data_IF_835705087142
#
_entry.id   IF_835705087142
#
_cell.length_a   1.000
_cell.length_b   1.000
_cell.length_c   1.000
_cell.angle_alpha   90.00
_cell.angle_beta   90.00
_cell.angle_gamma   90.00
#
_symmetry.space_group_name_H-M   'P 1'
#
loop_
_entity.id
_entity.type
_entity.pdbx_description
1 polymer ?
#
# COMPACT_ATOMS: atom_id res chain seq x y z
N UNK A 1 40.21 -74.55 -37.44
CA UNK A 1 39.08 -73.58 -37.93
C UNK A 1 38.43 -73.06 -36.45
N UNK A 2 38.80 -72.09 -35.67
CA UNK A 2 38.10 -71.57 -34.48
C UNK A 2 37.50 -70.61 -34.20
N UNK A 3 36.24 -70.80 -33.77
CA UNK A 3 35.21 -69.16 -33.54
C UNK A 3 35.72 -68.75 -32.11
N UNK A 4 35.60 -67.80 -32.36
CA UNK A 4 36.06 -67.21 -30.99
C UNK A 4 34.45 -66.35 -30.58
N UNK A 5 33.72 -66.60 -29.54
CA UNK A 5 33.07 -66.27 -29.02
C UNK A 5 33.33 -64.99 -28.39
N UNK A 6 32.36 -63.64 -28.24
CA UNK A 6 33.15 -62.65 -27.35
C UNK A 6 31.65 -62.48 -26.16
N UNK A 7 32.24 -62.25 -25.62
CA UNK A 7 30.99 -62.15 -24.05
C UNK A 7 31.66 -60.85 -23.98
N UNK A 8 30.24 -60.13 -24.11
CA UNK A 8 29.87 -58.98 -23.77
C UNK A 8 29.33 -58.77 -22.31
N UNK A 9 30.52 -58.04 -21.96
CA UNK A 9 29.62 -57.50 -20.27
C UNK A 9 29.05 -56.52 -20.42
N UNK A 10 28.01 -56.67 -19.92
CA UNK A 10 27.13 -55.57 -19.56
C UNK A 10 27.23 -54.74 -18.13
N UNK A 11 28.21 -53.94 -18.34
CA UNK A 11 28.10 -52.67 -16.86
C UNK A 11 27.06 -52.10 -16.91
N UNK A 12 26.04 -52.52 -16.01
CA UNK A 12 24.98 -51.63 -15.33
C UNK A 12 24.99 -50.46 -15.06
N UNK A 13 25.72 -49.63 -15.20
CA UNK A 13 25.62 -47.92 -15.00
C UNK A 13 24.38 -47.56 -14.35
N UNK A 14 24.14 -47.55 -12.89
CA UNK A 14 22.83 -46.84 -12.08
C UNK A 14 23.33 -45.86 -12.11
N UNK A 15 23.00 -44.59 -12.68
CA UNK A 15 22.85 -43.31 -12.23
C UNK A 15 21.85 -42.79 -11.37
N UNK A 16 22.11 -43.23 -9.93
CA UNK A 16 21.20 -42.55 -8.85
C UNK A 16 21.23 -40.94 -9.09
N UNK A 17 20.04 -40.70 -10.00
CA UNK A 17 20.16 -38.93 -10.15
C UNK A 17 19.61 -38.50 -8.71
N UNK A 18 20.45 -38.01 -7.56
CA UNK A 18 19.88 -37.56 -6.52
C UNK A 18 19.13 -35.94 -7.04
N UNK A 19 18.18 -36.16 -6.87
CA UNK A 19 17.51 -34.69 -6.67
C UNK A 19 17.49 -34.15 -5.49
N UNK A 20 18.33 -33.50 -5.54
CA UNK A 20 18.29 -31.99 -4.41
C UNK A 20 16.96 -31.39 -4.67
N UNK A 21 16.11 -31.86 -3.80
CA UNK A 21 15.35 -30.98 -3.79
C UNK A 21 15.48 -30.05 -2.97
N UNK A 22 16.14 -28.75 -3.32
CA UNK A 22 16.41 -27.27 -2.44
C UNK A 22 14.61 -26.96 -2.08
N UNK A 23 14.47 -27.70 -0.83
CA UNK A 23 13.07 -27.06 0.19
C UNK A 23 13.63 -25.79 0.64
N UNK A 24 13.37 -24.57 -0.26
CA UNK A 24 12.83 -23.44 0.70
C UNK A 24 12.87 -23.69 2.08
N UNK A 25 13.68 -23.50 3.15
CA UNK A 25 12.99 -23.89 4.28
C UNK A 25 12.95 -22.21 4.42
N UNK A 26 11.46 -22.67 4.72
CA UNK A 26 10.62 -21.45 4.99
C UNK A 26 10.71 -20.72 6.56
N UNK A 27 11.95 -19.73 6.23
CA UNK A 27 12.48 -18.82 7.44
C UNK A 27 11.00 -18.98 8.49
N UNK A 28 11.28 -19.22 9.94
CA UNK A 28 10.27 -19.38 10.76
C UNK A 28 10.12 -17.82 11.56
N UNK A 29 9.29 -17.46 10.45
CA UNK A 29 9.43 -16.03 10.31
C UNK A 29 8.39 -15.21 11.50
N UNK A 30 8.95 -14.88 12.60
CA UNK A 30 8.16 -14.24 13.69
C UNK A 30 6.92 -13.47 13.49
N UNK A 31 5.75 -13.69 13.92
CA UNK A 31 5.09 -12.47 13.39
C UNK A 31 4.61 -11.02 14.05
N UNK A 32 4.94 -10.22 13.39
CA UNK A 32 4.79 -8.54 14.01
C UNK A 32 3.72 -8.25 14.71
N UNK A 33 4.14 -7.98 15.92
CA UNK A 33 3.21 -7.54 17.04
C UNK A 33 2.88 -6.16 16.75
N UNK A 34 2.01 -5.87 16.87
CA UNK A 34 1.82 -4.23 17.77
C UNK A 34 2.43 -3.26 18.37
N UNK A 35 3.20 -3.92 19.37
CA UNK A 35 3.96 -3.34 20.29
C UNK A 35 5.85 -2.89 19.16
N UNK A 36 5.58 -3.86 18.80
CA UNK A 36 6.77 -3.46 17.46
C UNK A 36 6.62 -2.22 16.72
N UNK A 37 5.47 -2.36 15.90
CA UNK A 37 4.73 -1.59 15.52
C UNK A 37 4.54 -0.36 16.18
N UNK A 38 4.46 0.06 17.37
CA UNK A 38 4.11 0.90 17.75
C UNK A 38 5.44 1.56 18.62
N UNK A 39 6.73 0.91 18.05
CA UNK A 39 7.83 0.92 18.84
C UNK A 39 9.31 1.46 18.11
N UNK A 40 8.56 1.22 16.36
CA UNK A 40 9.55 1.13 15.29
C UNK A 40 10.26 2.61 15.30
N UNK A 41 9.63 3.62 15.72
CA UNK A 41 10.79 4.52 15.58
C UNK A 41 11.93 4.88 16.34
N UNK A 42 11.94 3.92 17.29
CA UNK A 42 12.87 3.98 18.31
C UNK A 42 13.80 2.70 18.26
N UNK A 43 13.79 2.16 16.84
CA UNK A 43 14.67 0.71 16.92
C UNK A 43 15.21 1.42 15.60
N UNK A 44 16.48 0.54 15.11
CA UNK A 44 17.34 0.40 14.14
C UNK A 44 17.38 -0.20 13.37
N UNK A 45 16.87 -1.86 13.57
CA UNK A 45 17.05 -3.25 12.88
C UNK A 45 16.25 -3.72 12.10
N UNK A 46 14.73 -3.00 12.30
CA UNK A 46 13.76 -3.39 11.65
C UNK A 46 12.57 -1.81 10.69
N UNK A 47 11.96 -1.73 10.11
CA UNK A 47 11.11 -0.80 9.42
C UNK A 47 10.12 -1.26 9.43
N UNK A 48 8.82 -1.15 9.84
CA UNK A 48 7.74 -1.35 10.14
C UNK A 48 6.75 -0.61 9.50
N UNK A 49 6.31 0.58 9.62
CA UNK A 49 5.98 1.55 9.37
C UNK A 49 6.39 2.52 8.00
N UNK A 50 5.47 2.68 7.48
CA UNK A 50 5.70 3.78 6.18
C UNK A 50 6.20 5.36 7.02
N UNK A 51 7.27 5.90 7.03
CA UNK A 51 7.86 7.22 7.47
C UNK A 51 8.55 6.68 8.74
N UNK A 52 8.73 5.53 9.22
CA UNK A 52 9.73 5.62 10.51
C UNK A 52 9.05 5.91 11.43
N UNK A 53 8.22 5.28 11.98
CA UNK A 53 6.99 5.54 13.09
C UNK A 53 5.68 5.99 12.72
N UNK A 54 4.55 5.80 13.35
CA UNK A 54 3.37 5.98 13.51
C UNK A 54 2.80 7.22 13.37
N UNK A 55 4.36 8.57 13.52
CA UNK A 55 3.99 9.82 13.35
C UNK A 55 4.25 10.33 11.74
N UNK A 56 4.99 9.17 11.02
CA UNK A 56 5.53 9.38 10.01
C UNK A 56 6.49 10.22 9.63
N UNK A 57 7.60 10.51 10.93
CA UNK A 57 8.63 11.77 11.02
C UNK A 57 9.61 11.52 9.87
N UNK A 58 10.05 10.32 9.56
CA UNK A 58 11.24 9.78 8.50
C UNK A 58 12.74 10.01 9.23
N UNK A 59 12.40 9.54 10.37
CA UNK A 59 13.51 9.73 11.28
C UNK A 59 14.12 8.65 11.90
N UNK A 60 15.44 7.92 11.83
CA UNK A 60 16.05 6.60 11.86
C UNK A 60 17.05 7.50 13.22
N UNK A 61 16.67 6.94 13.95
CA UNK A 61 17.28 6.58 15.64
C UNK A 61 19.17 6.40 15.41
N UNK A 62 19.02 5.64 14.47
CA UNK A 62 20.62 4.89 13.82
C UNK A 62 21.58 5.76 13.75
N UNK A 63 22.76 5.52 14.81
CA UNK A 63 24.09 6.34 14.87
C UNK A 63 25.31 5.97 14.25
N UNK A 64 24.81 4.57 13.45
CA UNK A 64 25.98 3.77 12.97
C UNK A 64 26.75 5.00 11.21
N UNK A 65 25.42 5.38 11.14
CA UNK A 65 26.14 6.48 9.42
C UNK A 65 25.76 7.83 10.17
N UNK A 66 27.18 8.81 10.00
CA UNK A 66 27.09 10.03 10.34
C UNK A 66 28.27 10.60 9.15
N UNK A 67 28.34 12.32 9.68
CA UNK A 67 29.22 12.78 8.70
C UNK A 67 30.48 11.85 8.35
N UNK A 68 30.85 11.57 9.34
CA UNK A 68 32.31 11.02 9.19
C UNK A 68 32.96 10.09 8.30
N UNK A 69 31.68 9.23 8.41
CA UNK A 69 31.87 7.90 7.70
C UNK A 69 31.00 7.53 6.26
N UNK A 70 29.65 8.72 6.13
CA UNK A 70 28.99 8.17 4.82
C UNK A 70 29.83 8.44 3.61
N UNK A 71 30.75 9.22 3.62
CA UNK A 71 31.23 9.29 2.04
C UNK A 71 32.24 7.61 2.04
N UNK A 72 32.62 6.48 2.62
CA UNK A 72 32.76 5.42 2.53
C UNK A 72 31.63 4.49 2.30
N UNK A 73 30.45 4.97 2.05
CA UNK A 73 29.47 3.86 1.85
C UNK A 73 29.79 3.44 0.53
N UNK A 74 29.03 1.68 0.18
CA UNK A 74 29.34 1.77 -0.85
C UNK A 74 27.96 0.90 -1.27
N UNK A 75 27.37 0.41 -2.29
CA UNK A 75 26.24 -0.50 -2.46
C UNK A 75 27.02 -2.15 -2.41
N UNK A 76 25.95 -2.83 -1.69
CA UNK A 76 26.18 -4.08 -1.36
C UNK A 76 25.52 -5.25 -2.78
N UNK A 77 24.39 -4.53 -2.99
CA UNK A 77 23.56 -5.37 -3.82
C UNK A 77 22.79 -4.45 -4.72
N UNK A 78 21.96 -4.68 -5.92
CA UNK A 78 21.02 -4.06 -6.22
C UNK A 78 19.76 -5.29 -6.91
N UNK A 79 18.86 -4.04 -6.86
CA UNK A 79 17.58 -5.48 -7.69
C UNK A 79 16.80 -4.80 -8.25
N UNK A 80 16.37 -5.42 -9.59
CA UNK A 80 15.53 -4.70 -10.40
C UNK A 80 14.32 -5.11 -10.63
N UNK A 81 13.24 -4.10 -10.57
CA UNK A 81 11.97 -4.46 -10.71
C UNK A 81 11.26 -4.87 -11.92
N UNK A 82 12.24 -4.77 -13.37
CA UNK A 82 12.21 -5.29 -14.27
C UNK A 82 11.94 -4.00 -15.50
N UNK A 83 10.97 -4.14 -16.53
CA UNK A 83 10.95 -3.43 -17.51
C UNK A 83 9.96 -1.98 -17.42
N UNK A 84 9.71 -1.86 -16.37
CA UNK A 84 8.63 -0.59 -16.69
C UNK A 84 9.71 1.01 -16.56
N UNK A 85 10.20 1.06 -17.73
CA UNK A 85 11.11 2.04 -17.90
C UNK A 85 10.60 3.63 -17.66
N UNK A 86 9.41 3.94 -17.63
CA UNK A 86 8.51 5.07 -17.92
C UNK A 86 8.50 5.24 -16.95
N UNK A 87 8.36 4.69 -15.34
CA UNK A 87 7.14 4.86 -14.48
C UNK A 87 8.55 4.91 -12.63
N UNK A 88 8.49 5.66 -12.50
CA UNK A 88 9.10 5.77 -10.97
C UNK A 88 8.91 4.67 -10.16
N UNK A 89 9.76 4.18 -9.12
CA UNK A 89 9.51 3.69 -8.04
C UNK A 89 9.23 4.54 -6.63
N UNK A 90 8.26 4.40 -6.59
CA UNK A 90 8.20 5.52 -5.23
C UNK A 90 7.58 4.38 -4.07
N UNK A 91 7.89 3.21 -4.22
CA UNK A 91 7.93 2.57 -2.23
C UNK A 91 8.90 2.68 -1.88
N UNK A 92 8.70 3.08 -0.48
CA UNK A 92 8.94 3.01 0.72
C UNK A 92 9.09 1.30 1.15
N UNK A 93 10.04 0.61 1.45
CA UNK A 93 9.82 -0.55 1.72
C UNK A 93 10.02 -0.99 3.30
N UNK A 94 9.59 -1.94 3.78
CA UNK A 94 9.38 -2.58 4.75
C UNK A 94 10.48 -3.50 5.37
N UNK A 95 11.32 -3.26 6.08
CA UNK A 95 11.90 -4.40 6.63
C UNK A 95 11.81 -5.25 7.85
N UNK A 96 11.91 -6.97 8.39
CA UNK A 96 11.46 -7.23 9.29
C UNK A 96 12.09 -8.44 9.29
N UNK A 97 12.87 -9.04 9.93
CA UNK A 97 13.72 -10.42 10.58
C UNK A 97 14.62 -10.23 9.27
N UNK A 98 15.20 -9.35 8.95
CA UNK A 98 16.56 -9.62 7.26
C UNK A 98 15.16 -10.05 6.18
N UNK A 99 14.34 -9.72 6.31
CA UNK A 99 13.56 -9.72 4.55
C UNK A 99 12.70 -8.08 4.31
N UNK A 100 13.09 -7.92 3.07
CA UNK A 100 12.90 -6.88 2.63
C UNK A 100 11.22 -6.87 1.78
N UNK A 101 10.11 -5.85 2.46
CA UNK A 101 9.18 -6.32 1.29
C UNK A 101 9.17 -4.89 1.03
N UNK A 102 8.81 -4.82 -0.43
CA UNK A 102 8.43 -4.23 -1.08
C UNK A 102 7.40 -4.05 -2.14
N UNK A 103 6.77 -3.17 -2.49
CA UNK A 103 5.93 -2.81 -3.40
C UNK A 103 6.75 -2.15 -5.14
N UNK A 104 5.95 -2.79 -6.07
CA UNK A 104 6.48 -2.35 -7.66
C UNK A 104 5.24 -1.74 -8.46
N UNK A 105 5.36 -1.02 -9.20
CA UNK A 105 4.65 -0.75 -10.37
C UNK A 105 3.84 -1.78 -10.86
N UNK A 106 2.46 -1.05 -11.43
CA UNK A 106 1.64 -2.55 -11.90
C UNK A 106 1.16 -3.30 -10.71
N UNK A 107 1.21 -2.55 -9.45
CA UNK A 107 0.75 -3.41 -8.64
C UNK A 107 1.06 -4.66 -8.17
N UNK A 108 2.60 -4.90 -8.41
CA UNK A 108 3.12 -6.17 -8.18
C UNK A 108 4.00 -5.98 -6.74
N UNK A 109 4.31 -7.02 -6.17
CA UNK A 109 5.07 -7.12 -4.77
C UNK A 109 6.36 -8.37 -4.11
N UNK A 110 7.58 -7.38 -3.81
CA UNK A 110 8.67 -8.47 -4.19
C UNK A 110 8.94 -8.91 -2.29
N UNK A 111 9.39 -9.51 -2.02
CA UNK A 111 10.28 -9.99 -1.25
C UNK A 111 11.66 -10.29 -1.27
N UNK A 112 12.67 -9.78 -0.52
CA UNK A 112 13.85 -10.13 -0.84
C UNK A 112 14.28 -10.50 0.77
N UNK A 113 15.87 -10.88 0.78
CA UNK A 113 16.45 -11.51 1.16
C UNK A 113 17.55 -10.23 1.62
N UNK A 114 17.38 -9.36 2.93
CA UNK A 114 18.16 -8.26 3.30
C UNK A 114 19.58 -8.07 2.64
N UNK A 115 20.39 -9.21 3.58
CA UNK A 115 21.62 -9.58 3.09
C UNK A 115 22.15 -9.42 1.61
N UNK A 116 21.44 -9.83 0.96
CA UNK A 116 21.98 -10.58 -0.26
C UNK A 116 21.40 -10.09 -1.32
N UNK A 117 20.20 -9.27 -0.96
CA UNK A 117 19.27 -8.98 -2.35
C UNK A 117 18.74 -9.83 -3.08
N UNK A 118 18.52 -11.30 -2.74
CA UNK A 118 18.12 -12.42 -3.53
C UNK A 118 16.24 -12.53 -3.05
N UNK A 119 16.03 -12.42 -4.57
CA UNK A 119 14.45 -12.75 -4.20
C UNK A 119 13.40 -13.88 -3.31
N UNK A 120 13.34 -13.81 -2.40
CA UNK A 120 12.48 -14.54 -1.81
C UNK A 120 11.21 -15.61 -2.53
N UNK A 121 10.44 -14.27 -2.85
CA UNK A 121 8.70 -14.86 -3.44
C UNK A 121 8.73 -13.31 -4.28
N UNK A 122 7.47 -13.40 -5.47
CA UNK A 122 7.02 -12.19 -5.96
C UNK A 122 5.64 -12.23 -6.05
N UNK A 123 4.49 -11.48 -6.21
CA UNK A 123 3.26 -11.36 -6.25
C UNK A 123 3.01 -10.32 -7.33
N UNK A 124 2.34 -10.89 -8.39
CA UNK A 124 1.92 -10.30 -9.48
C UNK A 124 0.17 -9.83 -9.49
N UNK A 125 -0.40 -8.98 -9.31
CA UNK A 125 -1.82 -8.66 -9.25
C UNK A 125 -2.02 -9.09 -10.73
N UNK A 126 -2.78 -9.70 -11.06
CA UNK A 126 -3.66 -9.20 -12.47
C UNK A 126 -4.68 -8.12 -12.95
N UNK A 127 -4.19 -7.23 -13.43
CA UNK A 127 -4.51 -5.91 -13.72
C UNK A 127 -5.49 -6.28 -14.85
N UNK A 128 -6.99 -5.61 -15.24
CA UNK A 128 -8.13 -5.33 -15.93
C UNK A 128 -7.12 -5.08 -17.27
N UNK A 129 -7.33 -5.04 -18.49
CA UNK A 129 -6.74 -4.32 -20.07
C UNK A 129 -7.20 -2.85 -19.83
N UNK A 130 -8.45 -2.64 -19.38
CA UNK A 130 -8.94 -1.54 -19.72
C UNK A 130 -8.40 -0.53 -17.99
N UNK A 131 -7.38 -0.85 -17.29
CA UNK A 131 -6.59 -0.26 -15.93
C UNK A 131 -6.28 1.10 -16.99
N UNK A 132 -7.17 2.34 -16.27
CA UNK A 132 -6.18 3.78 -16.28
C UNK A 132 -5.98 4.38 -15.27
N UNK A 133 -5.25 4.16 -14.47
CA UNK A 133 -5.30 5.21 -13.03
C UNK A 133 -5.09 6.36 -13.18
N UNK A 134 -5.45 7.28 -12.58
CA UNK A 134 -4.28 8.39 -12.48
C UNK A 134 -3.37 8.40 -12.07
N UNK A 135 -2.26 9.52 -12.55
CA UNK A 135 -0.71 9.73 -11.71
C UNK A 135 -0.07 9.09 -11.89
N UNK A 136 -0.21 7.71 -12.72
CA UNK A 136 0.90 6.73 -12.90
C UNK A 136 0.50 5.52 -12.59
N UNK A 137 1.19 4.48 -12.86
CA UNK A 137 1.17 2.71 -12.13
C UNK A 137 1.09 2.89 -10.50
N UNK A 138 1.95 3.43 -9.78
CA UNK A 138 2.78 3.42 -9.14
C UNK A 138 2.13 3.07 -7.38
N UNK A 139 2.74 2.88 -7.13
CA UNK A 139 2.92 1.89 -5.52
C UNK A 139 3.30 2.45 -4.43
N UNK A 140 2.89 2.92 -3.32
CA UNK A 140 4.09 3.50 -2.26
C UNK A 140 4.29 2.70 -1.49
N UNK A 141 4.10 1.23 -1.13
CA UNK A 141 4.37 0.49 -0.02
C UNK A 141 3.16 -0.27 0.69
N UNK A 142 3.93 -0.98 1.02
CA UNK A 142 2.90 -2.14 1.68
C UNK A 142 2.79 -1.44 3.51
N UNK A 143 1.95 -2.64 3.96
CA UNK A 143 1.98 -2.10 5.64
C UNK A 143 2.59 -3.78 6.36
N UNK A 144 2.16 -4.26 7.45
CA UNK A 144 2.95 -5.58 8.19
C UNK A 144 2.58 -5.89 9.33
N UNK A 145 1.75 -6.82 9.59
CA UNK A 145 1.32 -7.25 10.53
C UNK A 145 0.95 -8.53 10.92
N UNK A 146 1.20 -9.69 12.22
CA UNK A 146 0.98 -10.71 12.00
C UNK A 146 2.20 -11.33 10.86
N UNK A 147 1.29 -12.41 10.64
CA UNK A 147 2.14 -13.25 9.29
C UNK A 147 1.31 -12.76 8.00
N UNK A 148 1.37 -11.94 8.17
CA UNK A 148 0.85 -10.90 6.95
C UNK A 148 1.78 -9.30 6.08
N UNK A 149 1.41 -9.51 4.97
CA UNK A 149 1.52 -7.53 4.61
C UNK A 149 0.67 -7.42 3.39
N UNK A 150 0.14 -6.40 3.77
CA UNK A 150 -0.65 -5.50 2.77
C UNK A 150 -0.63 -4.83 2.02
N UNK A 151 -1.07 -4.26 0.75
CA UNK A 151 -0.78 -3.63 0.01
C UNK A 151 -2.34 -3.09 -1.29
N UNK A 152 -2.15 -1.64 -1.50
CA UNK A 152 -3.38 -1.42 -2.50
C UNK A 152 -3.19 -1.45 -4.24
N UNK A 153 -4.00 -2.37 -4.88
CA UNK A 153 -4.07 -2.33 -6.26
C UNK A 153 -4.48 -1.05 -7.16
N UNK A 154 -4.09 -1.26 -8.41
CA UNK A 154 -4.25 0.24 -8.87
C UNK A 154 -5.76 -0.34 -9.81
N UNK A 155 -7.07 -2.04 -9.67
CA UNK A 155 -8.19 -1.63 -9.82
C UNK A 155 -8.72 -1.88 -8.71
N UNK A 156 -8.32 -0.63 -7.61
CA UNK A 156 -9.39 -0.66 -6.42
C UNK A 156 -9.73 -1.87 -5.42
N UNK A 157 -8.16 -2.38 -4.85
CA UNK A 157 -8.32 -3.33 -3.89
C UNK A 157 -7.10 -3.54 -3.43
N UNK A 158 -7.34 -3.87 -1.96
CA UNK A 158 -6.50 -4.38 -0.73
C UNK A 158 -6.34 -5.61 -0.90
N UNK A 159 -5.01 -6.09 -0.80
CA UNK A 159 -4.74 -7.20 -0.77
C UNK A 159 -3.93 -7.70 0.46
N UNK A 160 -3.79 -8.99 1.18
CA UNK A 160 -2.91 -9.89 2.25
C UNK A 160 -2.29 -10.65 1.39
N UNK A 161 -1.09 -10.59 1.81
CA UNK A 161 -0.48 -12.17 1.05
C UNK A 161 0.17 -12.62 2.74
N UNK A 162 0.41 -13.62 2.59
CA UNK A 162 1.19 -14.55 3.44
C UNK A 162 2.70 -14.18 3.14
N UNK A 163 3.54 -13.59 4.33
CA UNK A 163 4.45 -13.32 3.87
C UNK A 163 5.60 -13.80 3.85
N UNK A 164 5.54 -15.02 4.32
CA UNK A 164 6.55 -15.96 4.14
C UNK A 164 6.70 -16.83 2.64
N UNK A 165 5.44 -16.77 1.90
CA UNK A 165 5.27 -17.45 0.79
C UNK A 165 4.55 -16.69 -0.20
N UNK A 166 3.99 -15.31 -0.04
CA UNK A 166 3.94 -14.51 -1.07
C UNK A 166 2.41 -15.19 -1.48
N UNK A 167 1.48 -15.80 -0.69
CA UNK A 167 0.27 -16.58 -1.21
C UNK A 167 -1.12 -15.30 -0.78
N UNK A 168 -1.34 -15.13 -1.99
CA UNK A 168 -3.01 -14.65 -0.94
C UNK A 168 -3.80 -15.16 -0.10
N UNK A 169 -3.58 -14.62 1.44
CA UNK A 169 -4.70 -14.37 2.06
C UNK A 169 -6.05 -14.26 1.98
N UNK A 170 -5.87 -12.82 1.55
CA UNK A 170 -7.74 -12.51 1.37
C UNK A 170 -7.56 -11.12 -0.08
N UNK A 171 -8.57 -10.63 -0.70
CA UNK A 171 -8.61 -9.89 -1.47
C UNK A 171 -9.57 -8.98 -1.61
N UNK A 172 -10.11 -7.84 -1.76
CA UNK A 172 -10.85 -7.17 -0.63
C UNK A 172 -11.11 -6.01 -1.77
N UNK A 173 -12.34 -5.98 -2.72
CA UNK A 173 -12.71 -4.80 -3.57
C UNK A 173 -13.16 -3.87 -2.99
N UNK A 174 -12.61 -2.37 -2.59
CA UNK A 174 -13.46 -1.16 -2.11
C UNK A 174 -14.12 -0.20 -3.28
N UNK A 175 -13.76 -0.56 -4.59
CA UNK A 175 -13.87 0.45 -5.41
C UNK A 175 -14.25 0.07 -6.44
N UNK A 176 -14.96 0.99 -7.67
CA UNK A 176 -14.30 0.52 -8.99
C UNK A 176 -13.58 1.15 -10.07
N UNK A 177 -12.29 0.65 -10.49
CA UNK A 177 -11.44 1.57 -11.30
C UNK A 177 -12.39 1.36 -12.54
N UNK A 178 -13.22 1.63 -13.00
CA UNK A 178 -14.19 1.76 -14.23
C UNK A 178 -14.37 3.39 -13.80
N UNK A 179 -14.76 3.71 -12.91
CA UNK A 179 -15.26 4.98 -12.44
C UNK A 179 -13.93 6.57 -12.20
N UNK A 180 -12.73 5.67 -11.92
CA UNK A 180 -11.57 6.20 -11.68
C UNK A 180 -11.29 5.84 -10.44
N UNK A 181 -11.39 4.85 -9.03
CA UNK A 181 -11.02 4.47 -7.89
C UNK A 181 -9.77 3.50 -8.58
N UNK A 182 -8.89 4.14 -7.49
CA UNK A 182 -7.74 3.15 -7.37
C UNK A 182 -7.00 3.23 -6.09
N UNK A 183 -5.48 2.94 -5.85
CA UNK A 183 -4.97 2.67 -4.70
C UNK A 183 -3.42 2.80 -4.87
N UNK A 184 -2.54 3.95 -4.71
CA UNK A 184 -1.73 4.44 -4.72
C UNK A 184 -0.49 4.28 -3.32
N UNK A 185 -1.23 4.69 -2.42
CA UNK A 185 -0.92 4.78 -0.98
C UNK A 185 -0.26 3.23 -0.67
N UNK A 186 0.35 3.50 0.66
CA UNK A 186 0.91 2.30 1.38
C UNK A 186 -0.54 2.23 2.52
N UNK A 187 -0.81 1.10 2.95
CA UNK A 187 -2.03 1.38 3.98
C UNK A 187 -1.23 1.23 5.05
N UNK A 188 -1.61 1.30 6.26
CA UNK A 188 -0.75 1.10 7.63
C UNK A 188 -2.12 1.09 8.54
N UNK A 189 -0.92 -0.32 9.50
CA UNK A 189 -1.40 -0.65 10.62
C UNK A 189 -2.15 0.89 12.17
N UNK A 190 -3.21 0.67 12.28
CA UNK A 190 -3.08 0.94 13.64
C UNK A 190 -3.51 0.36 15.26
N UNK A 191 -3.52 0.73 16.36
CA UNK A 191 -4.73 0.10 17.36
C UNK A 191 -5.60 1.12 17.69
N UNK A 192 -6.72 0.65 17.57
CA UNK A 192 -7.79 1.83 17.86
C UNK A 192 -7.80 1.61 19.65
N UNK A 193 -7.56 2.62 20.50
CA UNK A 193 -7.30 3.11 22.08
C UNK A 193 -8.63 2.86 22.76
N UNK A 194 -9.74 3.39 22.07
CA UNK A 194 -10.92 2.75 22.74
C UNK A 194 -11.48 1.33 22.64
N UNK A 195 -11.40 0.02 21.73
CA UNK A 195 -11.61 -0.96 21.42
C UNK A 195 -11.09 -1.61 21.44
N UNK A 196 -9.03 -0.82 21.89
CA UNK A 196 -8.26 -2.04 21.74
C UNK A 196 -8.04 -3.21 20.47
N UNK A 197 -8.86 -2.76 19.15
CA UNK A 197 -8.55 -3.60 18.05
C UNK A 197 -7.93 -3.05 17.39
N UNK A 198 -6.94 -4.11 16.50
CA UNK A 198 -5.94 -3.12 15.37
C UNK A 198 -6.94 -3.55 14.30
N UNK A 199 -6.72 -2.68 13.48
CA UNK A 199 -7.43 -2.01 12.08
C UNK A 199 -5.85 -2.16 10.79
N UNK A 200 -6.24 -2.46 10.16
CA UNK A 200 -5.51 -2.08 8.43
C UNK A 200 -6.27 -0.58 8.24
N UNK A 201 -6.02 0.09 8.03
CA UNK A 201 -6.49 1.64 7.27
C UNK A 201 -5.92 2.25 6.08
N UNK A 202 -6.65 2.29 5.23
CA UNK A 202 -6.37 2.69 3.86
C UNK A 202 -6.85 3.79 2.77
N UNK A 203 -6.49 4.54 2.29
CA UNK A 203 -6.81 5.76 1.11
C UNK A 203 -7.49 5.04 0.22
N UNK A 204 -8.25 5.87 -0.44
CA UNK A 204 -8.36 5.54 -2.08
C UNK A 204 -7.87 6.92 -2.71
N UNK A 205 -7.41 6.15 -3.84
CA UNK A 205 -6.62 7.33 -5.21
C UNK A 205 -7.93 7.51 -5.92
N UNK A 206 -7.63 8.49 -7.35
CA UNK A 206 -8.53 8.61 -8.49
C UNK A 206 -9.42 9.80 -8.20
N UNK A 207 -9.41 10.38 -7.33
CA UNK A 207 -9.85 12.16 -7.21
C UNK A 207 -10.15 13.07 -8.27
N UNK A 208 -8.85 12.72 -9.65
CA UNK A 208 -8.33 13.71 -10.42
C UNK A 208 -9.34 12.85 -11.53
N UNK A 209 -10.51 11.87 -11.44
CA UNK A 209 -11.60 11.24 -12.06
C UNK A 209 -12.71 11.46 -11.77
N UNK A 210 -12.79 12.71 -10.59
CA UNK A 210 -14.20 12.95 -9.99
C UNK A 210 -14.60 11.72 -9.02
N UNK A 211 -13.83 10.86 -8.31
CA UNK A 211 -14.64 9.67 -7.36
C UNK A 211 -14.05 10.85 -5.84
N UNK A 212 -14.89 10.66 -5.09
CA UNK A 212 -15.07 10.90 -3.66
C UNK A 212 -13.81 10.15 -2.90
N UNK A 213 -12.57 10.80 -2.48
CA UNK A 213 -12.04 9.86 -1.24
C UNK A 213 -12.37 9.52 -0.28
N UNK A 214 -11.97 8.48 0.21
CA UNK A 214 -12.16 7.76 0.88
C UNK A 214 -11.07 7.08 2.16
N UNK A 215 -11.51 7.49 3.10
CA UNK A 215 -10.85 6.14 4.47
C UNK A 215 -11.57 5.39 4.83
N UNK A 216 -10.99 4.04 4.66
CA UNK A 216 -11.49 3.04 5.45
C UNK A 216 -10.48 2.48 6.10
N UNK A 217 -11.46 1.76 7.26
CA UNK A 217 -10.37 0.38 8.00
C UNK A 217 -11.03 -0.88 7.90
N UNK A 218 -10.10 -1.74 8.01
CA UNK A 218 -10.38 -3.15 7.78
C UNK A 218 -9.83 -3.63 8.90
N UNK A 219 -10.58 -4.64 9.34
CA UNK A 219 -10.47 -6.01 10.24
C UNK A 219 -8.95 -6.50 9.44
N UNK A 220 -7.86 -6.71 9.91
CA UNK A 220 -6.09 -7.42 8.76
C UNK A 220 -6.50 -8.61 8.89
N UNK A 221 -7.10 -9.51 9.42
CA UNK A 221 -7.29 -11.05 9.79
C UNK A 221 -7.75 -11.23 8.00
N UNK A 222 -9.32 -10.44 8.37
CA UNK A 222 -10.05 -11.27 7.27
C UNK A 222 -10.35 -10.01 6.21
N UNK A 223 -10.08 -9.09 6.19
CA UNK A 223 -10.17 -8.03 5.18
C UNK A 223 -11.81 -7.27 5.23
N UNK A 224 -12.05 -8.00 6.17
CA UNK A 224 -13.56 -7.33 6.02
C UNK A 224 -13.53 -5.67 6.55
N UNK A 225 -14.22 -4.73 5.75
CA UNK A 225 -14.65 -3.53 6.09
C UNK A 225 -15.25 -3.25 7.76
N UNK A 226 -14.49 -2.61 8.84
CA UNK A 226 -15.29 -2.10 9.76
C UNK A 226 -15.59 -0.55 10.03
N UNK A 227 -15.07 -0.02 8.96
CA UNK A 227 -15.61 1.61 8.58
C UNK A 227 -14.80 2.20 7.59
N UNK A 228 -16.17 3.00 7.00
CA UNK A 228 -15.45 4.28 5.79
C UNK A 228 -16.24 5.27 6.12
N UNK A 229 -14.82 5.97 5.68
CA UNK A 229 -15.44 7.25 5.81
C UNK A 229 -15.29 8.42 4.54
N UNK A 230 -15.72 8.85 3.73
CA UNK A 230 -15.53 9.82 2.87
C UNK A 230 -15.01 11.24 3.45
N UNK A 231 -14.34 11.66 2.27
CA UNK A 231 -13.28 13.21 2.95
C UNK A 231 -14.26 14.17 2.26
N UNK A 232 -15.16 14.22 1.76
CA UNK A 232 -15.70 15.41 1.07
C UNK A 232 -16.44 15.95 1.74
N UNK A 233 -17.11 17.03 2.42
CA UNK A 233 -17.90 17.24 3.10
C UNK A 233 -19.35 16.94 2.13
N UNK A 234 -20.70 17.01 2.83
CA UNK A 234 -22.00 16.95 2.17
C UNK A 234 -22.14 15.38 1.60
N UNK A 235 -21.36 14.42 2.09
CA UNK A 235 -21.73 12.85 1.33
C UNK A 235 -21.40 12.27 2.85
N UNK A 236 -22.17 11.19 2.58
CA UNK A 236 -23.27 10.41 3.95
C UNK A 236 -22.50 9.23 3.86
N UNK A 237 -21.59 9.14 5.06
CA UNK A 237 -21.13 7.83 5.80
C UNK A 237 -21.80 6.65 5.62
N UNK A 238 -20.86 5.56 5.04
CA UNK A 238 -21.61 4.47 4.06
C UNK A 238 -22.11 3.77 5.49
N UNK A 239 -21.48 3.49 6.54
CA UNK A 239 -21.96 2.49 8.11
C UNK A 239 -22.83 3.73 8.93
N UNK A 240 -22.77 4.68 9.36
CA UNK A 240 -23.48 5.33 10.44
C UNK A 240 -24.62 6.49 9.51
N UNK A 241 -24.75 6.21 8.38
CA UNK A 241 -25.51 7.13 8.06
C UNK A 241 -25.08 8.50 8.25
N UNK A 242 -24.34 9.00 8.96
CA UNK A 242 -23.76 10.40 9.43
C UNK A 242 -23.24 11.19 8.27
N UNK A 243 -23.49 12.45 8.24
CA UNK A 243 -22.74 13.36 7.20
C UNK A 243 -21.32 12.99 7.82
N UNK A 244 -20.33 12.77 7.08
CA UNK A 244 -18.55 12.88 7.04
C UNK A 244 -18.28 14.34 6.97
N UNK A 245 -18.79 15.04 7.62
CA UNK A 245 -17.69 16.50 8.09
C UNK A 245 -16.68 16.41 8.62
N UNK A 246 -15.20 16.42 8.14
CA UNK A 246 -14.46 16.57 9.00
C UNK A 246 -14.15 17.80 9.69
N UNK A 247 -14.58 18.52 9.24
CA UNK A 247 -14.54 19.67 10.15
C UNK A 247 -15.85 19.62 11.00
N UNK A 248 -16.41 18.90 11.30
CA UNK A 248 -17.60 18.59 12.05
C UNK A 248 -18.29 20.08 12.59
N UNK A 249 -18.65 20.99 11.72
CA UNK A 249 -19.18 21.95 11.39
C UNK A 249 -20.31 21.71 10.11
N UNK A 250 -21.31 20.96 10.21
CA UNK A 250 -22.50 20.89 8.95
C UNK A 250 -22.99 22.35 8.26
N UNK A 251 -22.54 23.52 8.97
CA UNK A 251 -22.82 25.03 8.59
C UNK A 251 -21.97 25.77 7.84
N UNK A 252 -20.32 25.22 7.74
CA UNK A 252 -19.36 25.57 6.97
C UNK A 252 -18.96 24.72 5.88
N UNK A 253 -19.73 24.16 4.73
CA UNK A 253 -19.62 23.68 3.69
C UNK A 253 -18.13 24.04 3.17
N UNK A 254 -17.28 22.81 2.90
CA UNK A 254 -16.23 22.99 2.01
C UNK A 254 -16.18 23.30 0.65
N UNK A 255 -17.42 22.86 -0.07
CA UNK A 255 -17.78 22.85 -1.08
C UNK A 255 -19.24 23.51 -1.51
N UNK A 256 -19.32 24.04 -2.84
CA UNK A 256 -20.42 24.82 -3.27
C UNK A 256 -21.49 23.80 -3.38
N UNK A 257 -22.72 24.19 -2.58
CA UNK A 257 -24.06 23.64 -2.81
C UNK A 257 -24.96 24.44 -3.69
N UNK A 258 -24.33 25.36 -4.49
CA UNK A 258 -25.02 26.43 -5.52
C UNK A 258 -25.12 25.64 -6.25
N UNK A 259 -27.04 25.40 -6.95
CA UNK A 259 -27.88 24.52 -7.56
C UNK A 259 -27.22 25.31 -9.08
N UNK A 260 -27.09 26.67 -9.07
CA UNK A 260 -26.92 27.62 -9.94
C UNK A 260 -25.23 27.48 -10.58
N UNK A 261 -24.48 26.53 -10.14
CA UNK A 261 -22.85 26.71 -10.27
C UNK A 261 -22.50 25.90 -11.34
N UNK A 262 -21.59 26.08 -12.22
CA UNK A 262 -20.78 25.80 -13.43
C UNK A 262 -20.87 24.47 -13.96
N UNK A 263 -21.17 23.80 -12.61
CA UNK A 263 -21.48 22.21 -12.51
C UNK A 263 -22.89 21.54 -12.75
N UNK A 264 -23.61 22.39 -12.96
CA UNK A 264 -25.08 22.68 -12.77
C UNK A 264 -25.99 22.49 -11.49
N UNK A 265 -27.18 21.26 -12.00
CA UNK A 265 -27.94 20.56 -10.99
C UNK A 265 -27.10 20.15 -9.89
N UNK A 266 -25.89 19.51 -9.99
CA UNK A 266 -25.42 18.71 -9.30
C UNK A 266 -24.30 19.14 -8.01
N UNK A 267 -24.76 18.89 -7.04
CA UNK A 267 -23.62 19.24 -5.73
C UNK A 267 -22.51 18.98 -6.09
N UNK A 268 -21.48 20.31 -6.12
CA UNK A 268 -19.98 19.92 -6.63
C UNK A 268 -19.62 19.18 -5.45
N UNK A 269 -19.61 18.89 -3.98
CA UNK A 269 -19.18 17.57 -3.90
C UNK A 269 -19.15 16.35 -4.83
N UNK A 270 -20.26 15.78 -5.07
CA UNK A 270 -20.77 14.85 -6.21
C UNK A 270 -19.46 14.82 -7.04
N UNK A 271 -18.78 15.68 -7.79
CA UNK A 271 -17.86 15.53 -8.30
C UNK A 271 -16.56 15.34 -8.24
N UNK A 272 -16.55 14.81 -6.47
CA UNK A 272 -15.15 13.97 -6.21
C UNK A 272 -14.55 14.66 -5.04
N UNK A 273 -13.32 14.88 -5.46
CA UNK A 273 -11.87 15.54 -4.91
C UNK A 273 -11.42 14.40 -3.68
N UNK A 274 -10.45 15.08 -3.15
CA UNK A 274 -10.29 14.80 -1.70
C UNK A 274 -9.44 13.35 -1.35
N UNK A 275 -9.27 12.87 -2.24
CA UNK A 275 -8.38 11.19 -2.00
C UNK A 275 -7.58 11.33 -1.32
N UNK A 276 -7.62 10.47 -0.23
CA UNK A 276 -6.25 10.43 0.65
C UNK A 276 -5.01 9.41 0.51
N UNK A 277 -4.56 10.12 -1.06
CA UNK A 277 -3.88 8.89 -1.72
C UNK A 277 -2.36 8.91 -1.20
N UNK A 278 -2.37 9.72 0.06
CA UNK A 278 -0.90 9.31 0.69
C UNK A 278 -1.23 8.28 1.90
N UNK A 279 -0.13 7.70 2.89
CA UNK A 279 -0.15 7.08 3.45
C UNK A 279 -0.41 8.37 4.94
N UNK A 280 -1.27 8.34 5.61
CA UNK A 280 -1.73 9.02 6.90
C UNK A 280 -0.46 8.76 8.13
N UNK A 281 -0.84 9.87 9.47
CA UNK A 281 0.11 9.30 10.35
C UNK A 281 -1.06 9.11 11.21
N UNK A 282 -0.85 8.72 13.13
CA UNK A 282 -1.97 7.96 13.26
C UNK A 282 -1.19 8.50 15.15
N UNK A 283 -1.67 9.47 15.45
CA UNK A 283 -1.20 9.84 16.73
C UNK A 283 -2.16 8.99 17.73
N UNK A 284 -1.27 7.88 18.93
CA UNK A 284 -1.45 7.07 20.09
C UNK A 284 -2.06 7.67 20.92
N UNK A 285 -1.83 8.86 21.30
CA UNK A 285 -2.27 9.03 22.49
C UNK A 285 -3.82 9.95 22.68
N UNK A 286 -3.73 10.27 21.13
CA UNK A 286 -5.25 11.34 21.29
C UNK A 286 -6.31 10.25 20.90
N UNK A 287 -5.85 9.28 19.99
CA UNK A 287 -6.48 8.12 19.52
C UNK A 287 -6.49 8.29 18.15
N UNK A 288 -5.85 9.46 17.28
CA UNK A 288 -6.18 10.55 15.95
C UNK A 288 -5.40 9.89 14.71
N UNK A 289 -6.37 9.61 13.60
CA UNK A 289 -5.47 9.53 12.20
C UNK A 289 -5.91 10.91 11.23
N UNK A 290 -4.31 11.53 11.16
CA UNK A 290 -3.92 12.86 10.53
C UNK A 290 -3.77 12.10 9.00
N UNK A 291 -5.05 12.61 8.54
CA UNK A 291 -4.55 12.47 6.97
C UNK A 291 -4.62 14.05 5.90
N UNK A 292 -3.95 14.06 4.94
CA UNK A 292 -3.56 14.98 4.05
C UNK A 292 -4.52 14.23 2.80
N UNK A 293 -5.76 15.22 2.01
CA UNK A 293 -6.53 14.84 1.17
C UNK A 293 -5.65 15.36 -0.38
N UNK A 294 -6.09 14.51 -1.32
CA UNK A 294 -5.62 15.83 -2.95
C UNK A 294 -7.23 16.92 -2.47
N UNK A 295 -6.79 17.49 -3.95
CA UNK A 295 -7.23 18.42 -4.50
C UNK A 295 -8.44 18.02 -4.85
N UNK A 296 -9.97 19.31 -4.77
CA UNK A 296 -11.17 19.00 -4.84
C UNK A 296 -11.49 18.68 -6.41
N UNK A 297 -12.11 18.08 -6.72
CA UNK A 297 -13.20 17.95 -8.11
C UNK A 297 -14.51 18.73 -8.56
N UNK A 298 -14.83 19.02 -9.67
CA UNK A 298 -13.49 19.10 -10.48
C UNK A 298 -12.13 20.01 -10.59
N UNK A 299 -10.77 19.48 -10.68
CA UNK A 299 -9.65 20.34 -10.68
C UNK A 299 -9.68 22.19 -10.89
N UNK A 300 -10.49 22.13 -12.17
CA UNK A 300 -10.41 23.51 -12.48
C UNK A 300 -11.90 24.56 -11.27
N UNK A 301 -10.75 25.64 -10.55
CA UNK A 301 -11.86 26.25 -9.89
C UNK A 301 -13.10 27.41 -10.08
N UNK A 302 -12.83 27.70 -11.86
CA UNK A 302 -14.31 27.84 -12.12
C UNK A 302 -15.29 27.46 -12.39
N UNK A 303 -15.28 26.13 -12.54
CA UNK A 303 -16.15 24.70 -12.20
C UNK A 303 -16.93 24.32 -10.96
N UNK A 304 -16.32 24.66 -9.98
CA UNK A 304 -16.74 24.86 -8.66
C UNK A 304 -16.96 25.99 -7.97
N UNK A 305 -16.96 27.25 -8.79
CA UNK A 305 -17.43 28.17 -7.80
C UNK A 305 -18.48 28.44 -8.13
N UNK A 306 -20.05 29.11 -7.67
CA UNK A 306 -21.01 29.66 -8.36
C UNK A 306 -20.63 30.45 -9.41
N UNK A 307 -21.75 31.44 -9.54
CA UNK A 307 -21.53 32.39 -10.67
C UNK A 307 -21.53 33.58 -9.66
N UNK A 308 -20.89 34.36 -9.97
CA UNK A 308 -20.24 35.58 -9.04
C UNK A 308 -19.13 35.29 -8.20
N UNK A 309 -19.10 34.58 -7.77
CA UNK A 309 -17.62 34.19 -7.05
C UNK A 309 -16.26 34.21 -6.98
N UNK A 310 -15.51 34.65 -6.47
CA UNK A 310 -14.21 34.47 -6.96
C UNK A 310 -13.90 33.25 -6.54
N UNK A 311 -12.99 32.55 -8.13
CA UNK A 311 -12.54 31.69 -7.98
C UNK A 311 -11.07 31.81 -6.97
N UNK A 312 -10.49 32.39 -6.90
CA UNK A 312 -9.24 32.21 -5.78
C UNK A 312 -9.64 32.16 -4.49
N UNK A 313 -10.90 32.26 -3.71
CA UNK A 313 -11.00 31.65 -2.82
C UNK A 313 -11.63 30.47 -2.15
N UNK A 314 -10.97 29.58 -3.31
CA UNK A 314 -10.85 28.02 -3.06
C UNK A 314 -9.94 27.16 -3.01
#
# INVERSE_FOLDING_TARGET
MASHAFKQLRLGSLAAAAALALTAQAANVKPVTWDEIANDAKTTGDVLTYGLGLTAQRYSPAKTLNTRNVAGLVPAWSYSFGGEKQRGQEAQALIHDGVIYVTASYSRFVALDARSGKRLWTYEHRLPEDIRPCCDVVNRGPAIYGDKVYFGTLDARIVALDRTTGKVVWNEKFGDHKVGYTMTGAPFIIKDQKTGKVLLVHGSSGDEFGVVGWLYARDPDTGKEVWARPLVEGHVGRLDGQPSTPTGDPKAPTWPNDPNSPTGKVEAWSQGGGAPWQTPSFDVETNTIVVGTGNPAPWNTWKRTAKGDDPRNW
#
